data_IF_966241782893
#
_entry.id   IF_966241782893
#
_cell.length_a   1.000
_cell.length_b   1.000
_cell.length_c   1.000
_cell.angle_alpha   90.00
_cell.angle_beta   90.00
_cell.angle_gamma   90.00
#
_symmetry.space_group_name_H-M   'P 1'
#
loop_
_entity.id
_entity.type
_entity.pdbx_description
1 polymer ?
#
# COMPACT_ATOMS: atom_id res chain seq x y z
N UNK A 1 14.74 -12.88 3.33
CA UNK A 1 14.28 -12.09 4.30
C UNK A 1 13.13 -12.28 5.38
N UNK A 2 12.68 -11.57 5.73
CA UNK A 2 11.44 -11.87 7.01
C UNK A 2 9.99 -11.80 7.04
N UNK A 3 9.53 -13.02 6.43
CA UNK A 3 8.10 -12.37 6.12
C UNK A 3 7.49 -12.40 7.56
N UNK A 4 7.50 -13.06 8.73
CA UNK A 4 7.19 -12.32 9.80
C UNK A 4 7.75 -10.73 10.25
N UNK A 5 8.08 -10.14 9.97
CA UNK A 5 8.45 -8.98 9.76
C UNK A 5 7.45 -7.85 8.82
N UNK A 6 7.34 -8.61 7.44
CA UNK A 6 6.18 -7.86 6.95
C UNK A 6 4.93 -8.20 7.09
N UNK A 7 4.82 -9.23 8.32
CA UNK A 7 3.12 -9.90 8.46
C UNK A 7 2.87 -8.78 9.71
N UNK A 8 3.93 -8.76 10.85
CA UNK A 8 3.56 -7.11 11.43
C UNK A 8 3.41 -5.81 10.99
N UNK A 9 4.33 -5.59 10.18
CA UNK A 9 3.86 -4.74 9.66
C UNK A 9 2.39 -4.17 8.84
N UNK A 10 2.17 -5.43 7.94
CA UNK A 10 0.64 -5.56 6.92
C UNK A 10 -0.29 -5.41 8.26
N UNK A 11 0.10 -5.97 9.67
CA UNK A 11 -1.15 -6.19 10.75
C UNK A 11 -1.52 -5.08 11.62
N UNK A 12 -0.37 -4.13 11.15
CA UNK A 12 -0.43 -2.69 11.67
C UNK A 12 -0.21 -0.97 10.42
N UNK A 13 -1.32 -1.85 9.09
CA UNK A 13 -1.25 -1.02 8.15
C UNK A 13 -1.45 0.12 8.80
N UNK A 14 -2.64 0.32 9.33
CA UNK A 14 -3.25 2.12 9.64
C UNK A 14 -1.98 2.82 9.67
N UNK A 15 -1.36 2.48 11.36
CA UNK A 15 -0.33 2.80 11.55
C UNK A 15 1.09 3.31 10.55
N UNK A 16 1.59 2.58 9.97
CA UNK A 16 2.07 2.25 9.26
C UNK A 16 1.80 3.40 7.79
N UNK A 17 0.71 3.15 6.96
CA UNK A 17 0.09 4.36 6.14
C UNK A 17 0.73 5.47 6.02
N UNK A 18 0.36 5.98 6.86
CA UNK A 18 0.47 7.37 7.74
C UNK A 18 1.61 8.71 7.08
N UNK A 19 2.48 7.66 6.52
CA UNK A 19 3.92 8.07 6.18
C UNK A 19 4.23 7.39 4.82
N UNK A 20 3.35 6.96 3.87
CA UNK A 20 3.72 6.25 3.04
C UNK A 20 2.40 6.56 1.85
N UNK A 21 3.14 6.38 0.56
CA UNK A 21 2.09 6.95 -0.48
C UNK A 21 1.06 5.71 -0.88
N UNK A 22 0.18 5.99 -1.29
CA UNK A 22 -1.07 5.43 -1.74
C UNK A 22 -1.45 5.77 -3.26
N UNK A 23 -1.73 4.51 -3.88
CA UNK A 23 -1.76 4.65 -5.01
C UNK A 23 -3.22 4.34 -5.61
N UNK A 24 -4.18 4.73 -6.61
CA UNK A 24 -5.35 3.88 -7.58
C UNK A 24 -4.56 2.75 -8.11
N UNK A 25 -3.86 3.25 -8.76
CA UNK A 25 -3.23 1.88 -9.75
C UNK A 25 -1.77 1.00 -9.33
N UNK A 26 -1.57 0.09 -9.84
CA UNK A 26 -0.37 -1.28 -9.15
C UNK A 26 0.65 -0.10 -10.11
N UNK A 27 0.66 -0.02 -11.18
CA UNK A 27 1.96 0.41 -12.40
C UNK A 27 2.14 1.59 -11.17
N UNK A 28 1.59 2.85 -11.30
CA UNK A 28 2.47 3.37 -10.39
C UNK A 28 3.46 3.08 -8.99
N UNK A 29 2.72 2.35 -8.30
CA UNK A 29 3.35 1.71 -7.38
C UNK A 29 4.77 1.11 -7.26
N UNK A 30 4.82 0.15 -8.71
CA UNK A 30 5.70 -0.62 -9.65
C UNK A 30 6.60 0.68 -9.70
N UNK A 31 6.53 1.51 -10.72
CA UNK A 31 7.43 2.20 -10.57
C UNK A 31 8.17 3.28 -9.71
N UNK A 32 7.29 3.80 -8.45
CA UNK A 32 7.58 4.02 -7.55
C UNK A 32 9.23 3.22 -6.80
N UNK A 33 8.54 1.93 -6.82
CA UNK A 33 9.53 1.03 -5.72
C UNK A 33 10.49 1.14 -6.73
N UNK A 34 10.46 0.88 -7.98
CA UNK A 34 11.77 0.79 -9.05
C UNK A 34 12.63 1.92 -8.76
N UNK A 35 12.11 3.08 -8.57
CA UNK A 35 13.06 4.24 -8.34
C UNK A 35 13.71 4.09 -6.80
N UNK A 36 13.18 3.07 -6.01
CA UNK A 36 14.25 3.53 -4.47
C UNK A 36 15.68 2.65 -4.84
N UNK A 37 16.24 2.92 -3.89
CA UNK A 37 17.84 2.83 -3.87
C UNK A 37 17.99 1.15 -3.55
N UNK A 38 17.10 0.63 -3.08
CA UNK A 38 17.32 -0.98 -2.62
C UNK A 38 15.44 -1.42 -3.01
N UNK A 39 15.37 -1.81 -4.15
CA UNK A 39 13.70 -2.08 -4.43
C UNK A 39 13.31 -3.35 -4.10
N UNK A 40 14.60 -4.08 -3.52
CA UNK A 40 14.11 -5.44 -2.94
C UNK A 40 13.59 -5.27 -1.09
N UNK A 41 13.87 -4.57 -0.66
CA UNK A 41 13.70 -3.82 0.76
C UNK A 41 11.99 -3.09 0.63
N UNK A 42 11.56 -3.45 -0.44
CA UNK A 42 10.22 -2.31 -0.62
C UNK A 42 9.01 -3.31 -1.17
N UNK A 43 7.78 -2.64 -0.45
CA UNK A 43 6.66 -3.95 -0.61
C UNK A 43 5.53 -3.26 -0.83
N UNK A 44 4.98 -4.02 -1.10
CA UNK A 44 3.10 -2.50 -1.37
C UNK A 44 1.97 -3.98 -0.70
N UNK A 45 0.87 -3.05 -0.37
CA UNK A 45 -0.71 -3.72 0.01
C UNK A 45 -1.29 -3.34 -0.80
N UNK A 46 -1.97 -4.50 -1.25
CA UNK A 46 -3.60 -4.04 -2.04
C UNK A 46 -4.58 -4.16 -0.98
N UNK A 47 -5.88 -3.41 -0.98
CA UNK A 47 -6.35 -2.81 -0.16
C UNK A 47 -7.80 -2.46 -0.69
N UNK A 48 -8.99 -2.76 -0.32
CA UNK A 48 -9.94 -2.63 -0.75
C UNK A 48 -10.46 -1.55 0.27
N UNK A 49 -11.36 -0.36 0.09
CA UNK A 49 -11.58 0.76 0.56
C UNK A 49 -12.93 1.65 -0.30
N UNK A 50 -13.70 2.20 0.66
CA UNK A 50 -14.86 2.77 -0.59
C UNK A 50 -14.49 3.98 -1.02
N UNK A 51 -14.61 4.43 -2.18
CA UNK A 51 -15.10 5.49 -2.90
C UNK A 51 -15.34 6.83 -1.93
N UNK A 52 -16.04 6.82 -0.96
CA UNK A 52 -16.63 7.77 -0.39
C UNK A 52 -15.40 8.01 0.88
N UNK A 53 -14.24 7.05 1.25
CA UNK A 53 -13.63 7.81 1.90
C UNK A 53 -12.30 8.13 1.64
N UNK A 54 -12.03 8.43 0.33
CA UNK A 54 -10.91 9.05 -0.55
C UNK A 54 -11.50 10.21 -0.33
N UNK A 55 -10.36 11.23 0.50
CA UNK A 55 -10.58 12.24 -0.24
C UNK A 55 -10.28 13.60 -1.15
N UNK A 56 -11.17 13.75 -1.79
CA UNK A 56 -11.07 14.80 -2.87
C UNK A 56 -10.44 15.85 -2.53
N UNK A 57 -9.04 16.18 -3.73
CA UNK A 57 -8.00 17.27 -3.05
C UNK A 57 -8.83 18.69 -2.77
N UNK A 58 -8.42 19.37 -2.18
CA UNK A 58 -8.36 20.38 -1.56
C UNK A 58 -8.58 21.59 -3.20
N UNK A 59 -9.55 22.03 -3.62
CA UNK A 59 -9.64 22.96 -4.91
C UNK A 59 -8.55 22.84 -5.95
N UNK A 60 -8.83 21.65 -6.50
CA UNK A 60 -8.76 20.62 -7.52
C UNK A 60 -7.45 20.72 -7.31
N UNK A 61 -6.40 20.66 -6.44
CA UNK A 61 -4.66 20.00 -6.43
C UNK A 61 -4.46 18.85 -5.96
N UNK A 62 -3.98 18.10 -6.61
CA UNK A 62 -3.89 16.46 -6.51
C UNK A 62 -2.71 16.62 -5.55
N UNK A 63 -2.29 16.01 -4.95
CA UNK A 63 -0.78 15.51 -4.38
C UNK A 63 -0.32 14.57 -5.11
N UNK A 64 0.75 14.65 -6.07
CA UNK A 64 1.50 13.82 -6.60
C UNK A 64 3.18 13.07 -6.32
N UNK A 65 3.82 11.84 -6.77
CA UNK A 65 5.05 11.98 -6.41
C UNK A 65 5.91 12.48 -7.22
N UNK A 66 7.21 12.12 -7.38
CA UNK A 66 8.14 12.54 -8.08
C UNK A 66 7.77 12.38 -9.21
N UNK A 67 7.01 11.34 -9.87
CA UNK A 67 6.79 11.45 -11.14
C UNK A 67 5.89 11.57 -11.67
N UNK A 68 5.12 12.38 -10.80
CA UNK A 68 3.77 13.05 -11.35
C UNK A 68 2.45 12.20 -11.48
N UNK A 69 2.49 10.82 -10.68
CA UNK A 69 1.25 9.83 -10.28
C UNK A 69 0.87 10.50 -8.92
N UNK A 70 -0.52 10.76 -9.30
CA UNK A 70 -1.38 11.07 -8.49
C UNK A 70 -1.12 10.19 -7.10
N UNK A 71 -1.34 10.82 -6.01
CA UNK A 71 -1.69 9.68 -4.77
C UNK A 71 -2.21 10.18 -4.29
N UNK A 72 -3.41 9.20 -3.57
CA UNK A 72 -4.17 8.73 -2.74
C UNK A 72 -4.42 9.29 -1.47
N UNK A 73 -5.40 10.28 -0.83
CA UNK A 73 -5.53 10.81 1.13
C UNK A 73 -6.75 9.94 0.86
N UNK A 74 -6.47 9.50 1.99
CA UNK A 74 -8.35 8.74 2.45
C UNK A 74 -7.90 9.22 4.08
N UNK A 75 -9.36 9.09 4.78
CA UNK A 75 -10.15 9.87 5.84
C UNK A 75 -9.19 8.91 6.78
N UNK A 76 -9.04 9.13 8.26
CA UNK A 76 -8.71 8.50 9.04
C UNK A 76 -9.75 7.52 9.38
N UNK A 77 -8.86 6.05 9.82
CA UNK A 77 -10.01 4.92 9.86
C UNK A 77 -10.17 3.99 9.20
N UNK A 78 -10.37 4.60 7.67
CA UNK A 78 -10.26 3.96 6.71
C UNK A 78 -9.46 2.48 6.37
N UNK A 79 -7.90 2.67 7.03
CA UNK A 79 -7.39 1.37 6.96
C UNK A 79 -7.16 1.10 7.58
N UNK A 80 -7.21 -0.84 7.65
CA UNK A 80 -7.58 -1.73 8.77
C UNK A 80 -7.01 -3.16 8.24
N UNK A 81 -6.34 -3.75 8.66
CA UNK A 81 -5.96 -5.27 8.12
C UNK A 81 -6.80 -6.23 7.84
N UNK A 82 -7.86 -6.16 8.48
CA UNK A 82 -9.41 -6.83 7.87
C UNK A 82 -9.34 -6.06 5.87
N UNK A 83 -9.37 -4.74 5.52
CA UNK A 83 -9.15 -4.68 4.64
C UNK A 83 -8.13 -5.21 3.47
N UNK A 84 -7.15 -5.38 4.03
CA UNK A 84 -5.91 -6.18 3.07
C UNK A 84 -6.58 -7.20 2.68
N UNK A 85 -5.91 -7.16 0.96
CA UNK A 85 -6.50 -8.88 0.47
C UNK A 85 -4.80 -8.99 0.05
N UNK A 86 -4.08 -8.58 -0.56
CA UNK A 86 -2.81 -8.85 -0.74
C UNK A 86 -1.76 -8.41 -0.64
N UNK A 87 -0.57 -8.93 -0.16
CA UNK A 87 0.99 -8.16 -0.22
C UNK A 87 1.91 -8.80 -0.66
N UNK A 88 2.10 -7.68 -2.04
CA UNK A 88 3.70 -8.07 -3.02
C UNK A 88 4.52 -7.31 -2.64
N UNK A 89 5.92 -8.42 -2.74
CA UNK A 89 7.39 -7.75 -2.18
C UNK A 89 8.10 -9.36 -3.16
N UNK A 90 8.49 -7.81 -4.36
CA UNK A 90 9.31 -8.31 -5.71
C UNK A 90 8.20 -9.15 -6.28
N UNK A 91 8.45 -10.27 -6.53
CA UNK A 91 7.71 -11.11 -7.98
C UNK A 91 7.11 -12.15 -6.69
N UNK A 92 7.16 -12.15 -5.37
CA UNK A 92 6.51 -12.53 -4.32
C UNK A 92 4.77 -12.24 -4.07
N UNK A 93 3.84 -12.91 -3.69
CA UNK A 93 2.65 -12.59 -3.65
C UNK A 93 2.14 -13.68 -2.35
N UNK A 94 1.37 -12.67 -1.43
CA UNK A 94 1.06 -13.38 -0.85
C UNK A 94 -1.02 -12.98 -0.14
N UNK A 95 -1.43 -13.49 -0.06
CA UNK A 95 -3.15 -13.41 0.51
C UNK A 95 -3.06 -13.46 1.79
N UNK A 96 -3.74 -12.26 2.61
CA UNK A 96 -3.44 -11.58 3.69
C UNK A 96 -4.58 -12.14 4.51
N UNK A 97 -4.49 -13.32 4.93
CA UNK A 97 -6.11 -14.25 5.41
C UNK A 97 -5.58 -14.14 7.29
N UNK A 98 -6.81 -13.87 7.51
CA UNK A 98 -6.79 -13.84 9.16
C UNK A 98 -5.61 -13.39 9.99
N UNK A 99 -4.62 -12.20 9.70
CA UNK A 99 -3.56 -12.03 9.86
C UNK A 99 -2.51 -12.22 9.29
N UNK A 100 -2.51 -13.39 7.91
CA UNK A 100 -1.18 -14.21 7.87
C UNK A 100 -1.03 -14.17 6.99
N UNK A 101 0.10 -13.78 6.10
CA UNK A 101 0.64 -13.76 5.00
C UNK A 101 0.90 -15.26 4.05
N UNK A 102 -0.07 -15.58 3.23
CA UNK A 102 0.37 -16.88 2.58
C UNK A 102 0.80 -16.87 1.08
N UNK A 103 1.34 -17.50 0.94
CA UNK A 103 2.40 -17.14 -0.16
C UNK A 103 1.43 -17.77 -1.07
N UNK A 104 1.26 -17.49 -2.41
CA UNK A 104 0.43 -17.86 -3.94
C UNK A 104 1.09 -18.07 -5.08
N UNK A 105 2.11 -17.06 -4.95
CA UNK A 105 3.15 -17.64 -6.04
C UNK A 105 4.59 -16.97 -5.55
#
# INVERSE_FOLDING_TARGET
>A
ENVPQWQRTVRRVAEYSLTRPIYRNVDHVQEFIRSRPDPRKEAFAIVSVKESDIIKGYAGKKETDAFGHELVTLREGTLSSVNVQQFIHGDLVYDFIDNELVLVS
#
